data_IF_063117843161
#
_entry.id   IF_063117843161
#
_cell.length_a   1.000
_cell.length_b   1.000
_cell.length_c   1.000
_cell.angle_alpha   90.00
_cell.angle_beta   90.00
_cell.angle_gamma   90.00
#
_symmetry.space_group_name_H-M   'P 1'
#
loop_
_entity.id
_entity.type
_entity.pdbx_description
1 polymer ?
#
# COMPACT_ATOMS: atom_id res chain seq x y z
N UNK A 1 -4.54 4.04 7.61
CA UNK A 1 -4.16 3.23 6.67
C UNK A 1 -2.49 3.51 6.58
N UNK A 2 -1.44 2.85 6.40
CA UNK A 2 -0.26 2.62 5.72
C UNK A 2 -0.63 2.79 4.09
N UNK A 3 0.10 3.49 3.32
CA UNK A 3 0.20 3.31 2.24
C UNK A 3 1.45 3.16 1.58
N UNK A 4 1.92 2.02 1.03
CA UNK A 4 2.73 1.02 0.50
C UNK A 4 3.12 1.67 -1.36
N UNK A 5 4.52 2.04 -1.60
CA UNK A 5 4.95 2.01 -2.88
C UNK A 5 5.48 1.11 -3.68
N UNK A 6 5.08 -0.15 -4.44
CA UNK A 6 5.49 -1.02 -5.14
C UNK A 6 6.13 -1.21 -6.17
N UNK A 7 6.84 -1.96 -6.35
CA UNK A 7 7.45 -1.93 -7.50
C UNK A 7 7.77 -3.42 -7.99
N UNK A 8 7.32 -4.19 -9.39
CA UNK A 8 7.17 -5.29 -9.60
C UNK A 8 8.74 -5.47 -10.27
N UNK A 9 9.79 -6.24 -10.28
CA UNK A 9 11.11 -6.30 -10.81
C UNK A 9 10.64 -7.39 -11.71
N UNK A 10 10.01 -7.61 -12.39
CA UNK A 10 9.86 -8.39 -13.73
C UNK A 10 9.24 -7.51 -14.69
N UNK A 11 8.50 -6.35 -14.69
CA UNK A 11 7.55 -5.65 -15.75
C UNK A 11 8.01 -4.00 -14.91
N UNK A 12 8.66 -3.89 -13.71
CA UNK A 12 9.04 -2.06 -14.12
C UNK A 12 7.88 -1.35 -13.31
N UNK A 13 6.78 -2.41 -13.43
CA UNK A 13 5.35 -1.42 -12.58
C UNK A 13 5.82 -1.09 -11.58
N UNK A 14 5.37 0.22 -11.18
CA UNK A 14 5.33 0.94 -9.54
C UNK A 14 3.77 1.13 -9.21
N UNK A 15 3.39 0.74 -8.62
CA UNK A 15 2.30 1.51 -7.71
C UNK A 15 2.17 1.26 -6.14
N UNK A 16 0.53 1.80 -6.08
CA UNK A 16 0.35 1.81 -4.62
C UNK A 16 -0.55 0.58 -3.90
N UNK A 17 -0.18 0.22 -2.70
CA UNK A 17 -0.78 -0.52 -2.42
C UNK A 17 -1.00 -0.43 -0.53
N UNK A 18 -2.79 -0.50 -0.10
CA UNK A 18 -2.98 -0.14 0.65
C UNK A 18 -2.99 -1.43 1.80
N UNK A 19 -1.94 -1.26 3.23
CA UNK A 19 -2.18 -2.22 4.20
C UNK A 19 -3.23 -1.47 5.71
N UNK A 20 -4.41 -2.62 6.18
CA UNK A 20 -4.76 -2.01 6.90
C UNK A 20 -3.84 -1.45 8.15
N UNK A 21 -4.52 -0.60 8.92
CA UNK A 21 -3.90 -0.08 9.98
C UNK A 21 -3.69 -1.13 11.23
N UNK A 22 -2.24 -0.98 12.12
CA UNK A 22 -2.43 -1.78 12.99
C UNK A 22 -2.29 -3.54 12.25
N UNK A 23 -2.37 -3.76 11.03
CA UNK A 23 -1.83 -5.17 10.73
C UNK A 23 -0.29 -5.64 10.25
N UNK A 24 0.03 -6.61 10.20
CA UNK A 24 1.00 -6.92 9.52
C UNK A 24 1.03 -6.79 8.08
N UNK A 25 2.21 -6.36 7.31
CA UNK A 25 2.08 -5.81 6.04
C UNK A 25 2.35 -7.22 5.43
N UNK A 26 1.66 -7.40 4.01
CA UNK A 26 1.30 -8.97 3.64
C UNK A 26 3.25 -8.99 2.83
N UNK A 27 3.81 -10.73 2.98
CA UNK A 27 4.53 -11.25 3.03
C UNK A 27 5.49 -11.16 1.05
N UNK A 28 4.18 -11.61 0.27
CA UNK A 28 4.00 -11.35 -0.97
C UNK A 28 3.00 -10.07 -1.48
N UNK A 29 4.18 -9.72 -2.21
CA UNK A 29 2.77 -8.90 -3.39
C UNK A 29 2.98 -9.27 -4.79
N UNK A 30 1.18 -9.55 -5.01
CA UNK A 30 1.12 -9.13 -6.43
C UNK A 30 0.98 -8.07 -7.52
N UNK A 31 1.90 -7.97 -8.57
CA UNK A 31 1.77 -7.19 -9.28
C UNK A 31 0.03 -6.87 -10.36
N UNK A 32 -0.56 -6.33 -10.24
CA UNK A 32 -1.84 -5.75 -11.14
C UNK A 32 -1.38 -6.17 -12.47
N UNK A 33 -0.54 -5.51 -13.50
CA UNK A 33 -0.16 -6.08 -14.46
C UNK A 33 0.33 -6.92 -15.08
N UNK A 34 1.34 -7.51 -14.56
CA UNK A 34 2.04 -8.84 -15.11
C UNK A 34 1.50 -9.83 -14.11
N UNK A 35 0.35 -10.37 -13.06
CA UNK A 35 0.48 -11.22 -12.14
C UNK A 35 1.53 -11.57 -11.61
N UNK A 36 2.74 -11.17 -11.36
CA UNK A 36 3.75 -11.33 -10.65
C UNK A 36 4.06 -11.82 -9.37
N UNK A 37 4.07 -12.02 -8.63
CA UNK A 37 3.85 -12.66 -6.91
C UNK A 37 5.53 -11.92 -6.49
N UNK A 38 6.37 -11.26 -7.16
CA UNK A 38 8.07 -10.72 -6.68
C UNK A 38 7.78 -9.45 -6.81
N UNK A 39 6.56 -8.68 -6.31
CA UNK A 39 6.46 -6.81 -6.34
C UNK A 39 6.89 -6.69 -5.04
N UNK A 40 7.73 -5.76 -4.68
CA UNK A 40 8.28 -5.49 -3.25
C UNK A 40 8.10 -4.46 -2.97
N UNK A 41 7.93 -3.39 -1.68
CA UNK A 41 8.15 -2.30 -1.32
C UNK A 41 9.59 -1.50 -1.70
N UNK A 42 9.24 -0.06 -2.32
CA UNK A 42 10.28 -0.03 -2.94
C UNK A 42 11.64 0.07 -1.84
N UNK A 43 13.09 -0.06 -1.98
CA UNK A 43 13.43 0.28 -1.00
C UNK A 43 13.61 1.54 -0.17
N UNK A 44 13.55 1.98 0.87
CA UNK A 44 13.57 3.51 1.87
C UNK A 44 11.80 3.82 1.80
N UNK A 45 11.32 3.56 1.48
CA UNK A 45 9.41 4.08 1.33
C UNK A 45 9.19 3.56 3.01
N UNK A 46 9.03 4.55 3.95
CA UNK A 46 8.12 4.42 5.00
C UNK A 46 6.99 4.14 4.68
N UNK A 47 5.79 3.70 5.26
CA UNK A 47 4.67 3.23 4.47
C UNK A 47 4.18 5.19 5.07
N UNK A 48 3.73 5.44 4.16
CA UNK A 48 3.24 6.88 4.30
C UNK A 48 2.08 6.64 5.29
N UNK A 49 1.58 7.92 6.22
CA UNK A 49 0.13 7.48 7.10
C UNK A 49 -0.76 8.04 6.09
N UNK A 50 -2.39 7.53 5.80
CA UNK A 50 -3.01 8.47 4.78
C UNK A 50 -3.28 9.45 5.08
N UNK A 51 -3.51 10.30 4.01
CA UNK A 51 -3.74 11.95 4.58
C UNK A 51 -4.78 12.03 5.54
N UNK A 52 -5.72 11.50 5.42
CA UNK A 52 -6.98 11.51 6.04
C UNK A 52 -6.93 10.95 7.54
N UNK A 53 -5.77 10.70 7.69
CA UNK A 53 -6.07 9.82 9.42
C UNK A 53 -5.16 11.49 10.38
N UNK A 54 -4.13 12.12 9.59
CA UNK A 54 -3.75 13.30 10.50
C UNK A 54 -4.22 14.35 10.62
N UNK A 55 -5.71 14.69 9.99
CA UNK A 55 -6.77 15.65 9.92
C UNK A 55 -8.04 15.67 10.69
N UNK A 56 -9.24 14.13 10.62
CA UNK A 56 -10.23 14.53 10.82
C UNK A 56 -10.70 12.98 11.64
N UNK A 57 -11.42 13.27 12.67
CA UNK A 57 -11.99 12.21 13.38
C UNK A 57 -13.41 11.61 12.51
N UNK A 58 -13.52 11.87 11.17
CA UNK A 58 -14.64 11.47 10.54
C UNK A 58 -13.73 10.63 9.47
N UNK A 59 -13.98 9.35 9.55
CA UNK A 59 -13.06 8.40 8.44
C UNK A 59 -13.60 8.37 7.29
N UNK A 60 -12.80 8.26 5.86
CA UNK A 60 -13.41 8.35 4.59
C UNK A 60 -14.72 7.87 4.45
N UNK A 61 -15.70 8.29 3.56
CA UNK A 61 -17.00 8.06 3.31
C UNK A 61 -17.04 6.55 2.51
N UNK A 62 -15.75 5.99 2.18
CA UNK A 62 -15.64 4.43 2.19
C UNK A 62 -15.53 3.66 3.63
N UNK A 63 -15.17 4.23 4.45
CA UNK A 63 -15.32 3.16 6.03
C UNK A 63 -16.03 3.92 7.07
N UNK A 64 -16.77 4.64 7.08
CA UNK A 64 -17.78 5.08 8.00
C UNK A 64 -19.21 4.68 7.61
N UNK A 65 -19.33 3.53 7.10
CA UNK A 65 -20.64 3.51 6.33
C UNK A 65 -21.30 2.66 7.67
#
# INVERSE_FOLDING_TARGET
MPVYTLQCPDCGHRFKGMVMAHTEPPREWACSNCGSRRAQPASGTKPEPHPWEQGTVKGCPCCSG
#
